data_IF_510973559822
#
_entry.id   IF_510973559822
#
_cell.length_a   1.000
_cell.length_b   1.000
_cell.length_c   1.000
_cell.angle_alpha   90.00
_cell.angle_beta   90.00
_cell.angle_gamma   90.00
#
_symmetry.space_group_name_H-M   'P 1'
#
loop_
_entity.id
_entity.type
_entity.pdbx_description
1 polymer ?
#
# COMPACT_ATOMS: atom_id res chain seq x y z
N UNK A 1 29.72 26.33 -24.81
CA UNK A 1 28.68 25.64 -25.50
C UNK A 1 28.35 24.72 -24.66
N UNK A 2 26.73 25.40 -23.84
CA UNK A 2 26.04 25.02 -22.77
C UNK A 2 25.16 22.82 -23.36
N UNK A 3 25.23 22.19 -22.36
CA UNK A 3 24.48 21.34 -22.86
C UNK A 3 22.96 21.64 -21.83
N UNK A 4 22.57 21.12 -22.64
CA UNK A 4 20.44 20.39 -22.76
C UNK A 4 20.33 20.18 -21.07
N UNK A 5 19.58 20.69 -20.24
CA UNK A 5 19.37 19.28 -19.29
C UNK A 5 18.26 18.34 -19.55
N UNK A 6 18.62 17.35 -20.88
CA UNK A 6 17.53 16.50 -20.64
C UNK A 6 17.77 15.42 -19.87
N UNK A 7 16.86 15.63 -18.75
CA UNK A 7 16.68 14.59 -17.69
C UNK A 7 16.68 13.40 -18.05
N UNK A 8 17.57 12.46 -17.13
CA UNK A 8 17.50 10.78 -17.23
C UNK A 8 15.92 10.02 -16.84
N UNK A 9 15.38 10.06 -18.18
CA UNK A 9 14.26 9.10 -17.76
C UNK A 9 14.79 8.04 -17.66
N UNK A 10 15.11 7.05 -16.61
CA UNK A 10 14.67 5.90 -16.22
C UNK A 10 14.24 5.30 -16.82
N UNK A 11 14.21 4.59 -17.76
CA UNK A 11 13.55 3.21 -18.69
C UNK A 11 12.97 2.54 -17.61
N UNK A 12 11.90 2.40 -17.53
CA UNK A 12 11.35 1.04 -16.64
C UNK A 12 11.38 -0.45 -17.79
N UNK A 13 12.22 -1.38 -16.95
CA UNK A 13 12.37 -2.33 -17.76
C UNK A 13 11.35 -3.60 -17.24
N UNK A 14 11.39 -4.48 -17.91
CA UNK A 14 10.44 -5.61 -17.77
C UNK A 14 11.03 -6.41 -16.19
N UNK A 15 11.60 -6.11 -15.66
CA UNK A 15 12.41 -6.56 -14.83
C UNK A 15 11.60 -5.65 -13.83
N UNK A 16 11.61 -4.48 -14.14
CA UNK A 16 11.66 -3.67 -13.00
C UNK A 16 9.83 -3.86 -12.51
N UNK A 17 9.05 -4.26 -13.53
CA UNK A 17 7.35 -4.91 -13.61
C UNK A 17 7.39 -5.72 -12.96
N UNK A 18 8.17 -6.41 -13.17
CA UNK A 18 8.37 -7.93 -12.44
C UNK A 18 7.98 -7.76 -10.95
N UNK A 19 9.28 -6.84 -10.56
CA UNK A 19 9.64 -6.66 -9.22
C UNK A 19 8.46 -6.00 -8.72
N UNK A 20 7.71 -4.92 -8.99
CA UNK A 20 6.57 -4.44 -8.92
C UNK A 20 5.21 -5.29 -8.83
N UNK A 21 5.29 -6.55 -9.78
CA UNK A 21 4.24 -7.23 -9.17
C UNK A 21 3.81 -8.11 -8.33
N UNK A 22 5.51 -8.38 -8.15
CA UNK A 22 5.85 -9.43 -6.78
C UNK A 22 5.52 -8.59 -5.47
N UNK A 23 5.96 -7.26 -5.61
CA UNK A 23 5.82 -6.49 -3.93
C UNK A 23 4.56 -6.43 -3.97
N UNK A 24 3.43 -6.52 -5.27
CA UNK A 24 1.81 -6.24 -5.14
C UNK A 24 1.61 -7.46 -4.31
N UNK A 25 1.69 -8.66 -4.60
CA UNK A 25 1.56 -9.87 -4.33
C UNK A 25 1.84 -10.16 -2.78
N UNK A 26 3.21 -9.85 -2.53
CA UNK A 26 3.92 -9.85 -1.08
C UNK A 26 2.79 -9.60 0.01
N UNK A 27 2.69 -7.91 -1.16
CA UNK A 27 1.20 -6.99 0.62
C UNK A 27 0.37 -7.75 0.87
N UNK A 28 -0.37 -7.59 -1.13
CA UNK A 28 -1.92 -8.26 -0.83
C UNK A 28 -1.72 -9.98 -0.16
N UNK A 29 -0.80 -10.26 -0.08
CA UNK A 29 -0.88 -11.70 1.07
C UNK A 29 -0.67 -11.49 2.47
N UNK A 30 0.26 -10.50 3.15
CA UNK A 30 0.63 -10.25 3.99
C UNK A 30 -0.70 -9.38 4.66
N UNK A 31 -1.40 -8.60 3.94
CA UNK A 31 -2.82 -8.10 4.53
C UNK A 31 -3.71 -9.05 4.96
N UNK A 32 -4.27 -9.70 4.00
CA UNK A 32 -5.30 -11.21 4.08
C UNK A 32 -4.62 -12.37 5.17
N UNK A 33 -3.48 -12.02 5.58
CA UNK A 33 -3.10 -13.14 6.85
C UNK A 33 -3.07 -12.17 8.36
N UNK A 34 -2.70 -10.50 7.96
CA UNK A 34 -2.57 -9.48 9.25
C UNK A 34 -4.55 -9.63 9.84
N UNK A 35 -5.23 -9.33 8.75
CA UNK A 35 -7.00 -8.99 9.33
C UNK A 35 -7.18 -10.18 8.81
N UNK A 36 -7.19 -11.16 8.08
CA UNK A 36 -8.14 -12.13 7.43
C UNK A 36 -9.59 -11.75 6.64
N UNK A 37 -9.97 -12.96 5.79
CA UNK A 37 -10.94 -12.56 5.06
C UNK A 37 -12.16 -11.96 5.46
N UNK A 38 -12.55 -11.41 6.64
CA UNK A 38 -13.73 -10.91 6.78
C UNK A 38 -13.02 -9.35 7.15
N UNK A 39 -12.38 -8.98 7.03
CA UNK A 39 -12.33 -7.39 7.32
C UNK A 39 -12.62 -6.24 7.54
N UNK A 40 -12.99 -6.29 5.74
CA UNK A 40 -13.75 -5.02 5.30
C UNK A 40 -14.59 -5.31 4.89
N UNK A 41 -15.79 -5.89 5.81
CA UNK A 41 -17.29 -6.22 5.51
C UNK A 41 -17.90 -5.16 5.04
N UNK A 42 -17.90 -3.86 5.96
CA UNK A 42 -18.77 -2.52 5.34
C UNK A 42 -17.52 -1.48 5.59
N UNK A 43 -17.63 -0.17 5.18
CA UNK A 43 -17.03 1.12 5.15
C UNK A 43 -16.59 1.08 6.67
N UNK A 44 -17.43 1.34 7.75
CA UNK A 44 -16.65 1.70 9.41
C UNK A 44 -15.96 0.66 9.19
N UNK A 45 -15.81 -0.52 9.87
CA UNK A 45 -14.86 -1.19 10.01
C UNK A 45 -12.95 -1.13 9.08
N UNK A 46 -13.34 -1.18 7.49
CA UNK A 46 -12.77 -0.24 6.82
C UNK A 46 -12.15 0.60 6.81
N UNK A 47 -12.84 2.11 7.37
CA UNK A 47 -12.27 3.18 8.25
C UNK A 47 -11.63 3.16 9.60
N UNK A 48 -11.81 1.75 9.98
CA UNK A 48 -11.38 1.01 11.16
C UNK A 48 -9.91 1.07 11.31
N UNK A 49 -9.83 0.19 10.23
CA UNK A 49 -8.58 -0.25 10.09
C UNK A 49 -7.45 -0.34 9.26
N UNK A 50 -7.98 1.18 8.32
CA UNK A 50 -7.51 2.39 8.04
C UNK A 50 -6.38 3.48 8.46
N UNK A 51 -7.37 3.40 9.93
CA UNK A 51 -6.72 4.55 10.91
C UNK A 51 -5.65 3.71 11.65
N UNK A 52 -5.64 2.38 12.27
CA UNK A 52 -4.68 1.51 12.85
C UNK A 52 -3.77 1.76 11.70
N UNK A 53 -3.62 1.11 10.28
CA UNK A 53 -2.42 1.29 9.54
C UNK A 53 -1.68 2.58 9.23
N UNK A 54 -2.70 3.99 9.48
CA UNK A 54 -1.78 5.41 9.79
C UNK A 54 -0.86 5.20 11.36
N UNK A 55 -1.65 4.96 11.68
CA UNK A 55 -1.16 4.89 13.66
C UNK A 55 0.45 4.23 13.08
N UNK A 56 0.16 2.85 12.48
CA UNK A 56 1.36 2.50 12.52
C UNK A 56 2.69 2.61 11.67
N UNK A 57 1.99 3.34 10.32
CA UNK A 57 3.38 4.24 9.95
C UNK A 57 3.79 4.93 10.45
N UNK A 58 2.87 6.10 11.41
CA UNK A 58 3.32 6.77 12.35
C UNK A 58 4.67 6.51 13.19
N UNK A 59 4.23 5.71 13.77
CA UNK A 59 5.02 4.35 14.55
C UNK A 59 6.53 4.38 14.31
N UNK A 60 6.07 3.76 12.72
CA UNK A 60 7.64 3.12 11.74
C UNK A 60 8.44 4.60 11.29
N UNK A 61 7.54 5.66 11.24
CA UNK A 61 8.40 6.76 10.94
C UNK A 61 9.34 7.40 12.01
N UNK A 62 8.55 7.37 13.38
CA UNK A 62 9.65 7.98 14.63
C UNK A 62 10.27 6.65 14.76
N UNK A 63 10.45 5.41 14.22
CA UNK A 63 10.90 4.53 14.42
C UNK A 63 12.86 4.51 13.57
N UNK A 64 12.70 5.36 13.12
CA UNK A 64 13.61 5.67 11.37
C UNK A 64 14.14 4.33 11.03
N UNK A 65 12.73 3.65 11.05
CA UNK A 65 12.99 1.81 10.23
C UNK A 65 12.86 2.05 8.65
N UNK A 66 13.16 2.86 7.69
CA UNK A 66 12.67 2.83 6.35
C UNK A 66 12.15 1.72 5.94
N UNK A 67 12.53 0.36 5.78
CA UNK A 67 11.81 -1.08 5.46
C UNK A 67 10.68 -1.42 6.05
N UNK A 68 10.23 -0.67 7.33
CA UNK A 68 9.14 -0.74 7.78
C UNK A 68 8.06 0.05 7.88
N UNK A 69 8.77 1.60 7.11
CA UNK A 69 7.92 2.74 6.40
C UNK A 69 7.58 2.18 5.20
N UNK A 70 8.19 1.71 4.47
CA UNK A 70 7.43 1.13 3.22
C UNK A 70 6.51 -0.11 3.27
N UNK A 71 6.70 -0.93 3.87
CA UNK A 71 5.60 -1.72 4.70
C UNK A 71 4.25 -1.38 5.01
N UNK A 72 4.57 -0.23 6.34
CA UNK A 72 3.03 0.56 6.41
C UNK A 72 2.32 1.35 5.53
N UNK A 73 3.17 1.88 4.51
CA UNK A 73 3.01 2.71 4.28
C UNK A 73 2.00 1.75 3.14
N UNK A 74 2.35 0.49 2.85
CA UNK A 74 1.52 -0.52 1.75
C UNK A 74 0.71 -0.74 2.28
N UNK A 75 0.64 -1.39 3.71
CA UNK A 75 -0.83 -1.68 4.29
C UNK A 75 -1.65 -0.33 4.22
N UNK A 76 -1.45 0.74 4.59
CA UNK A 76 -2.62 2.03 4.74
C UNK A 76 -3.01 2.11 2.70
N UNK A 77 -1.82 1.88 1.69
CA UNK A 77 -2.44 1.97 0.25
C UNK A 77 -3.71 0.81 0.35
N UNK A 78 -3.25 -0.39 0.26
CA UNK A 78 -3.96 -1.45 0.22
C UNK A 78 -5.17 -1.30 1.21
N UNK A 79 -5.15 -1.19 2.27
CA UNK A 79 -6.66 -0.98 3.42
C UNK A 79 -7.34 0.46 2.66
N UNK A 80 -6.52 1.21 2.12
CA UNK A 80 -7.70 2.02 1.38
C UNK A 80 -8.18 1.87 0.10
N UNK A 81 -7.69 0.68 -1.03
CA UNK A 81 -8.33 0.34 -2.04
C UNK A 81 -8.99 -0.66 -1.85
N UNK A 82 -9.10 -1.35 -0.39
CA UNK A 82 -10.06 -2.75 0.36
C UNK A 82 -11.45 -1.83 0.49
N UNK A 83 -11.16 -0.71 1.01
CA UNK A 83 -11.94 0.44 1.78
C UNK A 83 -12.91 0.77 0.90
N UNK A 84 -12.62 0.97 -1.06
CA UNK A 84 -13.51 1.28 -1.84
C UNK A 84 -14.23 -0.24 -2.34
N UNK A 85 -13.24 -1.36 -2.01
CA UNK A 85 -14.28 -2.66 -2.66
C UNK A 85 -15.76 -2.69 -1.68
N UNK A 86 -15.42 -2.30 0.16
CA UNK A 86 -16.32 -2.75 0.86
C UNK A 86 -17.35 -1.49 0.89
N UNK A 87 -17.10 -0.43 0.09
CA UNK A 87 -18.27 0.70 0.20
C UNK A 87 -19.26 0.02 -1.03
N UNK A 88 -18.73 -0.59 -2.26
CA UNK A 88 -19.91 -0.85 -3.41
C UNK A 88 -20.50 -2.04 -3.18
N UNK A 89 -20.20 -3.05 -1.86
CA UNK A 89 -20.57 -4.15 -2.11
C UNK A 89 -21.66 -4.01 -1.19
N UNK A 90 -21.96 -3.07 -0.62
CA UNK A 90 -22.90 -2.78 0.31
C UNK A 90 -24.06 -1.39 0.00
N UNK A 91 -24.12 -1.33 -1.68
CA UNK A 91 -24.93 -0.60 -2.46
C UNK A 91 -26.23 -1.51 -3.18
N UNK A 92 -26.32 -3.29 -2.58
CA UNK A 92 -27.23 -3.59 -3.06
C UNK A 92 -28.28 -4.06 -2.40
#
# INVERSE_FOLDING_TARGET
MNQEPGELRKHITYEDQGDAERFVNEILHKAKMKHGRGAFINKHEALGILIEEIYELVKAVHSNDEEKVKHELADVALTAIWAIASIDVNAG
#
